data_IF_307865838314
#
_entry.id   IF_307865838314
#
_cell.length_a   1.000
_cell.length_b   1.000
_cell.length_c   1.000
_cell.angle_alpha   90.00
_cell.angle_beta   90.00
_cell.angle_gamma   90.00
#
_symmetry.space_group_name_H-M   'P 1'
#
loop_
_entity.id
_entity.type
_entity.pdbx_description
1 polymer ?
#
# COMPACT_ATOMS: atom_id res chain seq x y z
N UNK A 1 1.08 -11.92 -20.99
CA UNK A 1 1.40 -10.94 -20.12
C UNK A 1 1.85 -10.92 -18.80
N UNK A 2 2.78 -10.82 -17.95
CA UNK A 2 2.94 -10.66 -16.56
C UNK A 2 3.43 -9.25 -15.88
N UNK A 3 2.52 -8.92 -15.23
CA UNK A 3 2.50 -8.08 -14.52
C UNK A 3 3.70 -8.28 -13.01
N UNK A 4 4.51 -7.29 -12.47
CA UNK A 4 5.36 -7.66 -11.19
C UNK A 4 4.68 -6.52 -10.27
N UNK A 5 4.37 -6.62 -9.38
CA UNK A 5 3.77 -6.15 -8.29
C UNK A 5 4.05 -6.12 -7.01
N UNK A 6 4.89 -4.60 -6.73
CA UNK A 6 5.17 -4.96 -4.93
C UNK A 6 4.15 -5.15 -4.34
N UNK A 7 4.00 -5.83 -2.60
CA UNK A 7 3.47 -5.66 -2.01
C UNK A 7 3.60 -5.02 -0.97
N UNK A 8 3.23 -4.01 -0.61
CA UNK A 8 3.38 -3.26 1.11
C UNK A 8 2.30 -3.28 2.17
N UNK A 9 2.37 -4.50 3.20
CA UNK A 9 1.46 -5.03 3.81
C UNK A 9 1.26 -3.31 5.05
N UNK A 10 2.54 -3.20 4.99
CA UNK A 10 2.57 -2.23 6.27
C UNK A 10 2.01 -2.76 7.93
N UNK A 11 1.60 -1.43 8.62
CA UNK A 11 1.53 -1.63 9.88
C UNK A 11 -0.64 -2.40 10.25
N UNK A 12 -0.18 -2.55 11.09
CA UNK A 12 -2.12 -2.92 12.15
C UNK A 12 -2.33 -3.47 10.81
N UNK A 13 -3.66 -2.96 11.07
CA UNK A 13 -4.35 -3.81 10.07
C UNK A 13 -4.11 -4.25 8.62
N UNK A 14 -3.00 -3.07 8.13
CA UNK A 14 -2.37 -3.51 6.50
C UNK A 14 -1.98 -5.21 6.26
N UNK A 15 -1.25 -5.47 6.92
CA UNK A 15 -1.20 -7.16 6.43
C UNK A 15 -2.47 -8.02 6.35
N UNK A 16 -3.96 -7.86 7.22
CA UNK A 16 -4.83 -8.60 7.10
C UNK A 16 -5.92 -8.05 5.97
N UNK A 17 -5.94 -6.59 5.37
CA UNK A 17 -6.30 -6.06 4.47
C UNK A 17 -5.68 -6.49 2.91
N UNK A 18 -4.49 -6.40 3.19
CA UNK A 18 -3.33 -7.17 2.21
C UNK A 18 -3.45 -8.36 1.56
N UNK A 19 -3.80 -9.36 2.78
CA UNK A 19 -4.16 -10.78 2.19
C UNK A 19 -5.41 -10.82 1.25
N UNK A 20 -6.58 -10.03 1.69
CA UNK A 20 -7.83 -10.01 1.42
C UNK A 20 -7.70 -9.02 -0.58
N UNK A 21 -6.99 -8.28 -0.32
CA UNK A 21 -6.54 -7.66 -1.29
C UNK A 21 -5.93 -8.35 -2.10
N UNK A 22 -5.05 -9.20 -2.02
CA UNK A 22 -4.09 -10.11 -2.69
C UNK A 22 -4.65 -11.24 -3.92
N UNK A 23 -5.85 -11.61 -3.07
CA UNK A 23 -6.60 -12.72 -3.28
C UNK A 23 -7.54 -12.17 -4.68
N UNK A 24 -8.26 -10.94 -4.46
CA UNK A 24 -8.93 -10.61 -5.32
C UNK A 24 -7.99 -10.05 -6.44
N UNK A 25 -6.81 -9.52 -6.61
CA UNK A 25 -6.23 -9.26 -7.38
C UNK A 25 -5.61 -10.94 -8.35
N UNK A 26 -5.17 -11.70 -7.67
CA UNK A 26 -5.53 -13.24 -8.14
C UNK A 26 -6.39 -13.69 -9.08
N UNK A 27 -7.43 -13.47 -8.44
CA UNK A 27 -9.21 -13.86 -9.09
C UNK A 27 -9.03 -13.02 -10.35
N UNK A 28 -8.55 -11.97 -9.97
CA UNK A 28 -9.13 -10.70 -11.22
C UNK A 28 -7.82 -11.27 -12.61
N UNK A 29 -7.15 -11.41 -11.94
CA UNK A 29 -5.95 -11.97 -13.08
C UNK A 29 -6.39 -13.24 -13.76
N UNK A 30 -6.79 -13.99 -13.08
CA UNK A 30 -6.99 -15.35 -13.59
C UNK A 30 -8.67 -15.38 -14.85
N UNK A 31 -9.64 -14.32 -14.00
CA UNK A 31 -10.64 -14.07 -14.94
C UNK A 31 -10.15 -13.53 -16.57
N UNK A 32 -9.33 -12.75 -16.18
CA UNK A 32 -9.35 -11.42 -17.32
C UNK A 32 -7.86 -12.21 -18.09
N UNK A 33 -7.30 -13.34 -17.63
CA UNK A 33 -6.27 -13.90 -18.66
C UNK A 33 -5.15 -13.19 -18.22
N UNK A 34 -4.16 -13.07 -17.40
CA UNK A 34 -3.48 -12.07 -17.09
C UNK A 34 -2.39 -12.71 -16.26
N UNK A 35 -1.42 -12.61 -15.98
CA UNK A 35 -0.42 -13.40 -14.90
C UNK A 35 0.19 -12.15 -13.74
N UNK A 36 0.23 -12.46 -12.73
CA UNK A 36 0.83 -11.46 -12.07
C UNK A 36 1.93 -11.98 -10.94
N UNK A 37 2.85 -11.20 -10.93
CA UNK A 37 4.07 -11.79 -9.88
C UNK A 37 4.02 -10.92 -8.80
N UNK A 38 3.59 -11.27 -7.43
CA UNK A 38 3.84 -10.93 -6.17
C UNK A 38 4.74 -10.69 -5.91
N UNK A 39 5.53 -9.70 -5.26
CA UNK A 39 6.71 -9.71 -4.30
C UNK A 39 6.36 -9.05 -3.06
N UNK A 40 6.51 -9.18 -1.58
CA UNK A 40 6.62 -8.54 -0.62
C UNK A 40 7.47 -8.19 0.18
N UNK A 41 7.56 -6.92 0.33
CA UNK A 41 8.51 -5.48 1.16
C UNK A 41 7.70 -5.33 2.31
N UNK A 42 8.67 -5.24 3.11
CA UNK A 42 8.55 -4.69 4.33
C UNK A 42 8.49 -3.12 4.66
N UNK A 43 7.65 -2.14 5.18
CA UNK A 43 7.46 -0.90 5.66
C UNK A 43 7.00 -0.45 6.20
N UNK A 44 7.23 1.11 6.24
CA UNK A 44 6.43 1.75 7.88
C UNK A 44 7.17 1.11 9.02
N UNK A 45 6.54 0.69 10.13
CA UNK A 45 6.54 0.40 11.57
C UNK A 45 7.55 -0.85 11.26
N UNK A 46 7.23 -1.95 10.88
CA UNK A 46 7.68 -2.80 10.37
C UNK A 46 9.30 -2.34 10.30
N UNK A 47 8.91 -2.18 9.13
CA UNK A 47 10.66 -2.15 8.55
C UNK A 47 11.24 -0.56 9.72
N UNK A 48 10.59 0.38 10.68
CA UNK A 48 11.77 0.92 11.34
C UNK A 48 12.09 -0.19 12.40
N UNK A 49 11.80 -1.06 12.61
CA UNK A 49 11.92 -2.49 13.81
C UNK A 49 13.08 -3.22 13.40
N UNK A 50 12.69 -3.30 11.59
CA UNK A 50 13.70 -4.67 11.50
C UNK A 50 14.68 -3.76 10.93
N UNK A 51 15.07 -2.33 10.19
CA UNK A 51 16.02 -1.29 9.40
C UNK A 51 16.37 -0.44 9.87
N UNK A 52 15.56 0.11 11.23
CA UNK A 52 15.97 1.46 11.45
C UNK A 52 15.29 2.93 11.05
N UNK A 53 14.37 2.34 9.66
CA UNK A 53 14.00 3.10 8.84
C UNK A 53 12.67 3.16 7.86
N UNK A 54 11.62 3.65 7.97
CA UNK A 54 10.33 3.48 7.52
C UNK A 54 10.25 2.91 6.17
N UNK A 55 11.58 2.88 5.22
CA UNK A 55 11.89 2.75 3.87
C UNK A 55 12.98 2.55 3.49
N UNK A 56 13.15 0.84 3.54
CA UNK A 56 14.77 0.53 3.28
C UNK A 56 14.96 0.61 1.82
N UNK A 57 15.94 0.99 1.53
CA UNK A 57 16.55 1.04 -0.16
C UNK A 57 16.04 -0.62 -1.16
N UNK A 58 16.39 -1.24 -0.35
CA UNK A 58 15.66 -2.44 -1.00
C UNK A 58 14.29 -2.63 -1.51
N UNK A 59 13.67 -2.33 -0.54
CA UNK A 59 12.04 -1.91 -0.77
C UNK A 59 11.74 -0.73 -1.84
N UNK A 60 12.70 0.20 -1.79
CA UNK A 60 12.28 1.72 -2.31
C UNK A 60 12.50 0.70 -4.17
N UNK A 61 14.26 0.24 -3.97
CA UNK A 61 14.28 -0.68 -5.19
C UNK A 61 13.08 -1.22 -6.13
N UNK A 62 12.39 -2.67 -5.67
CA UNK A 62 11.53 -3.03 -5.60
C UNK A 62 10.39 -2.15 -6.20
N UNK A 63 10.00 -1.50 -5.67
CA UNK A 63 8.70 -0.71 -6.18
C UNK A 63 9.42 0.07 -7.19
N UNK A 64 10.51 0.40 -7.57
CA UNK A 64 11.17 1.25 -8.69
C UNK A 64 10.64 -0.19 -9.91
N UNK A 65 11.51 -1.02 -9.56
CA UNK A 65 11.32 -2.10 -10.44
C UNK A 65 10.11 -2.82 -11.17
N UNK A 66 8.91 -2.07 -10.19
CA UNK A 66 7.69 -3.10 -10.15
C UNK A 66 6.73 -2.27 -11.05
N UNK A 67 5.80 -3.04 -11.78
CA UNK A 67 4.65 -2.51 -12.49
C UNK A 67 3.72 -1.43 -11.78
N UNK A 68 3.33 -2.15 -10.54
CA UNK A 68 2.22 -1.40 -9.57
C UNK A 68 3.17 -1.68 -8.09
N UNK A 69 2.46 -0.91 -7.30
CA UNK A 69 2.81 -0.93 -5.32
C UNK A 69 1.36 -0.96 -4.71
N UNK A 70 1.57 -2.28 -4.58
CA UNK A 70 0.05 -2.54 -3.53
C UNK A 70 0.15 -1.94 -2.29
N UNK A 71 0.16 -0.21 -1.96
CA UNK A 71 0.01 -0.68 -0.61
C UNK A 71 -0.86 -0.35 0.78
N UNK A 72 -0.96 -1.61 2.18
CA UNK A 72 -1.64 -1.35 2.58
C UNK A 72 -2.00 -0.16 4.05
N UNK A 73 -1.05 -0.06 5.24
CA UNK A 73 -1.83 0.88 6.10
C UNK A 73 -0.26 0.76 7.01
N UNK A 74 -0.06 2.48 7.08
CA UNK A 74 1.52 2.72 8.06
C UNK A 74 0.74 3.30 9.16
N UNK A 75 1.63 3.31 9.74
CA UNK A 75 1.71 3.55 11.84
C UNK A 75 0.78 2.99 12.54
N UNK A 76 0.99 3.38 13.59
CA UNK A 76 0.32 2.95 15.05
C UNK A 76 0.99 3.37 15.71
N UNK A 77 0.45 3.32 17.20
CA UNK A 77 0.83 3.88 18.42
C UNK A 77 2.24 3.64 19.14
N UNK A 78 2.77 2.54 18.54
CA UNK A 78 3.96 1.71 18.78
C UNK A 78 4.44 3.06 18.54
N UNK A 79 4.59 3.53 17.45
CA UNK A 79 5.75 4.69 16.89
C UNK A 79 5.23 6.22 16.67
N UNK A 80 4.37 6.44 17.69
CA UNK A 80 3.56 7.91 17.73
C UNK A 80 4.60 8.60 17.92
N UNK A 81 5.49 7.92 19.06
CA UNK A 81 6.62 9.36 19.75
C UNK A 81 7.98 9.20 19.22
N UNK A 82 7.95 8.94 17.81
CA UNK A 82 9.11 8.87 16.81
C UNK A 82 9.02 10.23 16.18
N UNK A 83 10.52 11.28 15.78
CA UNK A 83 10.56 11.98 15.24
C UNK A 83 9.48 12.18 13.86
N UNK A 84 9.64 13.21 13.40
CA UNK A 84 8.11 13.08 12.52
C UNK A 84 9.28 12.63 11.09
N UNK A 85 11.06 12.89 11.10
CA UNK A 85 11.77 12.55 10.12
C UNK A 85 11.71 10.77 9.82
N UNK A 86 11.20 10.47 10.59
CA UNK A 86 11.25 8.63 10.41
C UNK A 86 10.01 8.11 11.22
N UNK A 87 8.57 8.61 11.21
CA UNK A 87 7.20 7.81 11.05
C UNK A 87 7.59 7.33 10.06
N UNK A 88 6.54 5.94 10.40
CA UNK A 88 6.06 4.76 9.73
C UNK A 88 5.71 5.63 8.14
N UNK A 89 4.36 6.52 8.13
CA UNK A 89 4.22 7.81 7.18
C UNK A 89 4.70 7.85 6.22
N UNK A 90 6.48 8.60 6.70
CA UNK A 90 6.89 8.64 5.46
C UNK A 90 7.23 7.90 4.45
N UNK A 91 7.36 6.52 5.02
CA UNK A 91 7.32 5.48 3.91
C UNK A 91 6.86 5.60 2.56
N UNK A 92 5.08 6.01 3.01
CA UNK A 92 4.56 6.46 1.80
C UNK A 92 4.87 7.79 0.72
N UNK A 93 5.18 9.16 1.85
CA UNK A 93 5.67 10.04 1.26
C UNK A 93 6.98 9.35 0.50
N UNK A 94 7.91 8.86 0.98
CA UNK A 94 8.92 8.46 0.11
C UNK A 94 8.20 8.20 -0.96
N UNK A 95 7.73 6.90 -1.00
CA UNK A 95 7.43 5.86 -2.11
C UNK A 95 6.61 7.16 -3.47
N UNK A 96 5.89 7.98 -3.13
CA UNK A 96 4.95 8.87 -3.96
C UNK A 96 5.86 9.86 -4.34
N UNK A 97 7.31 10.67 -3.94
CA UNK A 97 8.20 11.24 -4.44
C UNK A 97 9.04 10.36 -5.68
N UNK A 98 9.27 9.21 -4.99
CA UNK A 98 11.07 8.53 -5.68
C UNK A 98 10.29 7.71 -6.67
N UNK A 99 8.83 7.45 -7.14
CA UNK A 99 7.93 7.01 -7.78
C UNK A 99 7.65 7.73 -9.23
N UNK A 100 8.07 9.20 -8.48
CA UNK A 100 7.05 10.39 -9.01
C UNK A 100 5.46 10.39 -9.27
N UNK A 101 4.97 9.96 -8.36
CA UNK A 101 3.34 9.91 -8.64
C UNK A 101 2.70 11.52 -8.21
N UNK A 102 2.35 11.93 -9.49
CA UNK A 102 2.00 13.12 -9.49
C UNK A 102 0.01 13.70 -8.88
N UNK A 103 -0.36 12.36 -8.94
CA UNK A 103 -1.92 12.23 -9.16
C UNK A 103 -2.40 11.47 -7.62
N UNK A 104 -2.92 12.09 -7.29
CA UNK A 104 -3.78 10.90 -5.78
C UNK A 104 -5.46 11.11 -6.31
N UNK A 105 -5.53 9.96 -6.60
CA UNK A 105 -7.21 9.82 -6.67
C UNK A 105 -7.78 8.76 -5.80
N UNK A 106 -8.80 9.42 -5.16
CA UNK A 106 -9.83 8.65 -4.22
C UNK A 106 -11.16 8.45 -4.87
N UNK A 107 -11.28 7.55 -5.36
CA UNK A 107 -12.53 7.23 -5.91
C UNK A 107 -13.96 7.25 -4.94
N UNK A 108 -14.91 7.31 -4.68
CA UNK A 108 -16.17 7.19 -3.86
C UNK A 108 -17.13 6.84 -4.74
N UNK A 109 -17.77 5.35 -4.70
CA UNK A 109 -18.75 4.40 -4.94
C UNK A 109 -19.84 4.86 -4.01
N UNK A 110 -20.86 5.23 -4.51
CA UNK A 110 -22.12 5.07 -2.94
C UNK A 110 -23.04 3.63 -3.99
N UNK A 111 -23.59 2.58 -3.16
CA UNK A 111 -24.13 2.25 -3.64
C UNK A 111 -25.52 2.28 -3.41
N UNK A 112 -26.49 1.92 -4.13
CA UNK A 112 -28.16 2.30 -3.90
C UNK A 112 -28.26 2.33 -2.51
N UNK A 113 -28.37 0.68 -2.39
CA UNK A 113 -28.72 0.10 -1.36
C UNK A 113 -27.97 0.25 0.16
N UNK A 114 -27.12 1.24 0.29
CA UNK A 114 -26.38 1.89 1.32
C UNK A 114 -26.81 3.33 1.13
N UNK A 115 -27.38 3.52 0.45
CA UNK A 115 -28.01 5.39 0.59
C UNK A 115 -28.71 5.63 1.77
N UNK A 116 -28.24 6.05 2.47
CA UNK A 116 -28.95 6.20 3.92
C UNK A 116 -29.41 8.06 3.73
N UNK A 117 -30.85 8.53 3.70
CA UNK A 117 -31.06 9.66 3.82
C UNK A 117 -30.37 10.15 2.61
N UNK A 118 -31.04 11.33 1.20
CA UNK A 118 -30.07 12.23 0.98
C UNK A 118 -29.59 13.19 1.80
N UNK A 119 -28.37 13.33 2.06
CA UNK A 119 -27.55 14.35 2.62
C UNK A 119 -28.22 15.58 1.28
N UNK A 120 -29.11 16.27 1.50
CA UNK A 120 -29.69 17.51 0.70
C UNK A 120 -28.76 18.88 0.31
N UNK A 121 -27.25 18.53 -0.37
CA UNK A 121 -26.52 19.97 -0.11
C UNK A 121 -27.66 20.92 -0.99
#
# INVERSE_FOLDING_TARGET
MTYKIAVLPGDGIGPEVMGEGTQVLRQVAHLYGFSVELEEGIVGGASIDAHGKPLSDSVLNLAKQSDAVLLGAMGGPKWDGLDYSIRPERALLGLRQELGLFANLRPVKLFSALEIGRAHV
#
